data_IF_837090360024
#
_entry.id   IF_837090360024
#
_cell.length_a   1.000
_cell.length_b   1.000
_cell.length_c   1.000
_cell.angle_alpha   90.00
_cell.angle_beta   90.00
_cell.angle_gamma   90.00
#
_symmetry.space_group_name_H-M   'P 1'
#
loop_
_entity.id
_entity.type
_entity.pdbx_description
1 polymer ?
#
# COMPACT_ATOMS: atom_id res chain seq x y z
N UNK A 1 4.86 -24.23 9.85
CA UNK A 1 6.47 -23.58 9.23
C UNK A 1 5.95 -21.93 9.30
N UNK A 2 7.07 -21.23 10.18
CA UNK A 2 6.52 -19.46 9.97
C UNK A 2 7.81 -19.04 9.36
N UNK A 3 7.73 -18.52 7.89
CA UNK A 3 8.71 -18.22 7.04
C UNK A 3 9.25 -16.55 8.03
N UNK A 4 10.76 -16.95 8.21
CA UNK A 4 11.50 -15.21 9.06
C UNK A 4 11.55 -14.09 8.43
N UNK A 5 10.77 -13.48 8.58
CA UNK A 5 10.45 -12.16 8.46
C UNK A 5 11.62 -11.42 8.40
N UNK A 6 12.20 -10.50 7.24
CA UNK A 6 13.78 -9.91 6.79
C UNK A 6 14.07 -9.10 7.87
N UNK A 7 13.23 -8.66 9.32
CA UNK A 7 13.34 -7.53 10.28
C UNK A 7 14.26 -8.59 11.27
N UNK A 8 14.10 -9.93 11.12
CA UNK A 8 14.46 -10.60 12.67
C UNK A 8 15.89 -10.70 12.73
N UNK A 9 16.44 -10.99 11.55
CA UNK A 9 18.10 -10.93 11.60
C UNK A 9 18.94 -9.90 12.57
N UNK A 10 18.32 -8.21 11.99
CA UNK A 10 19.03 -6.93 12.44
C UNK A 10 18.57 -7.18 13.79
N UNK A 11 17.03 -7.45 13.91
CA UNK A 11 17.01 -7.08 15.47
C UNK A 11 17.44 -7.82 16.65
N UNK A 12 17.84 -9.04 15.96
CA UNK A 12 18.23 -10.05 16.97
C UNK A 12 20.00 -9.26 17.25
N UNK A 13 20.30 -8.89 16.45
CA UNK A 13 21.92 -8.17 15.99
C UNK A 13 22.28 -7.34 17.14
N UNK A 14 21.11 -6.22 17.58
CA UNK A 14 21.14 -5.00 18.30
C UNK A 14 21.05 -5.02 19.58
N UNK A 15 20.11 -6.54 19.92
CA UNK A 15 19.93 -6.73 21.22
C UNK A 15 21.08 -7.61 21.90
N UNK A 16 21.79 -8.26 21.15
CA UNK A 16 23.33 -9.08 21.38
C UNK A 16 24.14 -7.65 21.78
N UNK A 17 24.62 -6.45 20.92
CA UNK A 17 25.00 -5.18 21.29
C UNK A 17 24.60 -4.92 21.90
N UNK A 18 23.67 -4.70 22.66
CA UNK A 18 23.19 -3.98 23.72
C UNK A 18 23.26 -4.76 25.42
N UNK A 19 23.47 -5.94 24.44
CA UNK A 19 24.13 -6.57 26.46
C UNK A 19 25.43 -6.46 26.56
N UNK A 20 26.14 -6.17 25.36
CA UNK A 20 27.80 -6.20 25.24
C UNK A 20 28.19 -4.53 25.57
N UNK A 21 27.45 -3.55 25.60
CA UNK A 21 27.57 -2.25 25.90
C UNK A 21 28.43 -1.52 24.89
N UNK A 22 28.20 -2.52 23.54
CA UNK A 22 29.14 -1.85 22.26
C UNK A 22 27.77 -0.46 22.02
N UNK A 23 28.48 0.36 21.52
CA UNK A 23 27.53 2.17 21.36
C UNK A 23 26.98 1.47 19.41
N UNK A 24 25.89 1.37 19.09
CA UNK A 24 25.37 1.00 17.84
C UNK A 24 25.50 2.06 16.65
N UNK A 25 26.22 3.19 17.16
CA UNK A 25 26.64 4.52 16.24
C UNK A 25 27.95 3.63 15.27
N UNK A 26 29.00 3.18 15.61
CA UNK A 26 30.15 2.56 15.34
C UNK A 26 30.15 1.38 14.50
N UNK A 27 28.61 0.84 13.76
CA UNK A 27 28.55 -0.01 12.64
C UNK A 27 27.87 0.49 11.70
N UNK A 28 28.30 -0.25 10.37
CA UNK A 28 27.60 0.65 9.32
C UNK A 28 27.31 -0.99 8.47
N UNK A 29 25.71 -0.94 7.80
CA UNK A 29 24.95 -2.40 7.98
C UNK A 29 25.15 -1.95 6.31
N UNK A 30 25.54 -3.28 5.35
CA UNK A 30 25.28 -3.50 4.03
C UNK A 30 24.21 -4.10 3.94
N UNK A 31 23.22 -3.50 2.69
CA UNK A 31 22.00 -4.30 2.19
C UNK A 31 22.32 -4.87 1.26
N UNK A 32 22.27 -6.47 0.86
CA UNK A 32 22.69 -6.72 -0.58
C UNK A 32 21.64 -7.76 -1.12
N UNK A 33 21.97 -8.66 -2.32
CA UNK A 33 21.13 -8.97 -2.86
C UNK A 33 19.78 -9.33 -1.97
N UNK A 34 19.75 -10.40 -0.74
CA UNK A 34 18.36 -10.61 -0.42
C UNK A 34 17.50 -9.82 -0.36
N UNK A 35 17.47 -8.34 0.06
CA UNK A 35 16.87 -7.34 0.18
C UNK A 35 16.40 -6.80 -0.95
N UNK A 36 17.30 -7.12 -2.09
CA UNK A 36 16.36 -6.35 -3.94
C UNK A 36 15.60 -7.56 -4.60
N UNK A 37 16.15 -8.91 -4.15
CA UNK A 37 15.91 -9.84 -5.43
C UNK A 37 14.70 -11.05 -4.71
N UNK A 38 14.86 -10.80 -3.21
CA UNK A 38 13.08 -11.92 -2.54
C UNK A 38 12.15 -11.60 -2.57
N UNK A 39 11.76 -10.20 -3.39
CA UNK A 39 10.56 -9.88 -3.50
C UNK A 39 9.93 -10.29 -5.07
N UNK A 40 9.32 -11.09 -5.25
CA UNK A 40 8.11 -11.42 -6.34
C UNK A 40 7.31 -10.37 -6.88
N UNK A 41 6.76 -10.40 -8.01
CA UNK A 41 5.50 -9.67 -8.29
C UNK A 41 4.26 -9.84 -7.14
N UNK A 42 4.23 -11.07 -6.76
CA UNK A 42 2.77 -11.83 -5.99
C UNK A 42 2.95 -11.48 -4.31
N UNK A 43 4.56 -11.22 -3.61
CA UNK A 43 5.07 -10.77 -2.52
C UNK A 43 4.10 -9.80 -2.13
N UNK A 44 3.80 -8.87 -2.53
CA UNK A 44 2.83 -7.77 -2.46
C UNK A 44 1.34 -7.93 -2.57
N UNK A 45 0.99 -9.25 -3.59
CA UNK A 45 -0.55 -9.34 -3.92
C UNK A 45 -1.25 -7.89 -4.86
N UNK A 46 -0.50 -7.55 -5.56
CA UNK A 46 -0.71 -6.78 -6.41
C UNK A 46 -1.38 -6.64 -7.84
N UNK A 47 -2.57 -6.31 -7.76
CA UNK A 47 -3.95 -6.92 -9.47
C UNK A 47 -4.47 -5.77 -10.15
N UNK A 48 -4.53 -5.77 -11.48
CA UNK A 48 -4.89 -5.05 -12.13
C UNK A 48 -6.21 -5.22 -12.16
N UNK A 49 -7.48 -4.48 -12.20
CA UNK A 49 -8.89 -4.93 -12.77
C UNK A 49 -9.39 -3.57 -13.35
N UNK A 50 -10.28 -4.21 -14.37
CA UNK A 50 -11.31 -3.07 -14.61
C UNK A 50 -12.19 -2.92 -14.11
N UNK A 51 -12.53 -1.79 -13.05
CA UNK A 51 -14.09 -1.97 -12.31
C UNK A 51 -15.27 -0.22 -13.04
N UNK A 52 -14.98 0.28 -14.34
CA UNK A 52 -15.84 0.96 -14.92
C UNK A 52 -15.37 0.99 -16.69
N UNK A 53 -16.37 1.27 -17.24
CA UNK A 53 -16.55 1.37 -18.90
C UNK A 53 -17.60 2.28 -19.17
N UNK A 54 -17.41 3.30 -20.48
CA UNK A 54 -18.29 4.27 -20.93
C UNK A 54 -18.98 3.68 -22.22
N UNK A 55 -20.09 3.51 -22.33
CA UNK A 55 -20.74 2.85 -23.56
C UNK A 55 -21.32 3.54 -24.27
N UNK A 56 -21.48 4.47 -25.32
CA UNK A 56 -22.08 5.45 -25.74
C UNK A 56 -22.11 6.67 -25.28
N UNK A 57 -21.56 7.35 -24.26
CA UNK A 57 -21.91 8.04 -23.07
C UNK A 57 -22.41 7.80 -22.02
N UNK A 58 -22.54 6.66 -21.68
CA UNK A 58 -23.26 6.05 -20.27
C UNK A 58 -22.10 5.17 -19.87
N UNK A 59 -21.67 5.50 -18.62
CA UNK A 59 -21.21 4.49 -17.47
C UNK A 59 -21.46 3.38 -17.16
N UNK A 60 -21.04 2.43 -17.14
CA UNK A 60 -21.55 1.03 -16.86
C UNK A 60 -20.39 0.62 -15.83
N UNK A 61 -20.86 0.32 -14.39
CA UNK A 61 -19.87 -0.43 -13.55
C UNK A 61 -19.35 -2.27 -14.38
N UNK A 62 -17.99 -2.53 -13.89
CA UNK A 62 -18.01 -3.48 -14.87
C UNK A 62 -17.24 -4.32 -13.57
N UNK A 63 -17.50 -5.85 -12.93
CA UNK A 63 -16.69 -6.52 -12.18
C UNK A 63 -16.88 -8.21 -12.50
N UNK A 64 -15.77 -8.71 -12.25
CA UNK A 64 -16.06 -9.95 -12.36
C UNK A 64 -16.37 -10.89 -11.11
N UNK A 65 -17.06 -11.35 -11.26
CA UNK A 65 -17.95 -12.86 -10.07
C UNK A 65 -17.29 -13.79 -10.81
N UNK A 66 -16.25 -14.77 -10.20
CA UNK A 66 -16.12 -16.21 -10.56
C UNK A 66 -16.65 -17.21 -10.07
N UNK A 67 -17.75 -17.78 -10.65
CA UNK A 67 -18.77 -18.99 -10.80
C UNK A 67 -18.13 -19.60 -9.58
N UNK A 68 -17.35 -20.34 -9.39
CA UNK A 68 -16.51 -21.33 -8.52
C UNK A 68 -15.71 -20.56 -7.01
N UNK A 69 -16.15 -19.45 -6.52
CA UNK A 69 -15.25 -19.07 -5.26
C UNK A 69 -16.39 -18.69 -4.46
N UNK A 70 -16.15 -18.72 -2.87
CA UNK A 70 -17.23 -18.95 -1.96
C UNK A 70 -17.05 -17.29 -1.42
N UNK A 71 -17.93 -17.22 -2.26
CA UNK A 71 -18.15 -15.56 -1.87
C UNK A 71 -17.62 -14.47 -1.24
N UNK A 72 -16.20 -15.02 -0.75
CA UNK A 72 -15.29 -13.96 -0.33
C UNK A 72 -14.52 -13.10 -0.82
N UNK A 73 -14.45 -13.00 -2.77
CA UNK A 73 -13.64 -11.98 -3.36
C UNK A 73 -14.57 -11.24 -4.44
N UNK A 74 -15.18 -10.32 -3.45
CA UNK A 74 -15.72 -9.68 -4.41
C UNK A 74 -14.94 -8.28 -5.20
N UNK A 75 -14.30 -7.97 -6.32
CA UNK A 75 -14.18 -7.37 -6.49
C UNK A 75 -15.08 -5.86 -6.72
N UNK A 76 -14.06 -4.81 -5.83
CA UNK A 76 -14.58 -3.13 -5.90
C UNK A 76 -15.31 -2.69 -7.70
N UNK A 77 -16.27 -1.79 -7.88
CA UNK A 77 -16.97 -2.12 -8.97
C UNK A 77 -17.38 -0.22 -9.36
N UNK A 78 -17.61 -0.07 -10.14
CA UNK A 78 -17.67 1.05 -10.70
C UNK A 78 -16.06 2.23 -10.69
N UNK A 79 -16.77 3.59 -10.86
CA UNK A 79 -15.77 4.20 -10.33
C UNK A 79 -15.27 3.97 -8.63
N UNK A 80 -13.88 4.80 -8.04
CA UNK A 80 -13.33 4.60 -6.66
C UNK A 80 -12.76 5.79 -6.38
N UNK A 81 -13.17 5.85 -4.74
CA UNK A 81 -12.60 6.76 -4.49
C UNK A 81 -12.18 6.26 -2.86
N UNK A 82 -10.61 6.72 -2.74
CA UNK A 82 -9.37 6.23 -1.40
C UNK A 82 -10.10 7.71 -0.40
N UNK A 83 -10.93 7.47 0.38
CA UNK A 83 -10.03 8.46 1.92
C UNK A 83 -9.61 8.13 2.90
N UNK A 84 -9.50 9.01 3.54
CA UNK A 84 -8.62 9.04 4.85
C UNK A 84 -10.25 8.99 5.88
N UNK A 85 -10.20 8.25 6.78
CA UNK A 85 -11.20 8.63 7.80
C UNK A 85 -10.69 9.26 8.83
N UNK A 86 -11.33 9.80 9.70
CA UNK A 86 -10.89 10.68 10.96
C UNK A 86 -9.99 9.95 12.05
N UNK A 87 -9.77 8.76 11.73
CA UNK A 87 -8.30 7.87 12.45
C UNK A 87 -7.43 7.90 11.31
N UNK A 88 -7.59 8.39 10.41
CA UNK A 88 -6.46 9.00 9.45
C UNK A 88 -6.00 7.34 8.51
N UNK A 89 -6.75 6.56 8.77
CA UNK A 89 -6.87 5.05 7.87
C UNK A 89 -7.63 5.53 6.41
N UNK A 90 -7.09 4.57 5.99
CA UNK A 90 -7.19 4.63 4.12
C UNK A 90 -8.33 3.43 4.25
N UNK A 91 -9.83 4.18 3.57
CA UNK A 91 -10.92 3.46 3.08
C UNK A 91 -11.04 3.47 1.60
N UNK A 92 -11.54 2.26 0.85
CA UNK A 92 -12.01 2.39 -0.45
C UNK A 92 -13.64 2.96 -0.45
N UNK A 93 -14.29 3.49 -1.30
CA UNK A 93 -15.47 3.69 -1.60
C UNK A 93 -15.83 3.39 -3.09
N UNK A 94 -16.95 2.85 -3.69
CA UNK A 94 -17.30 1.98 -4.66
C UNK A 94 -18.24 2.82 -5.45
N UNK A 95 -18.66 2.81 -6.64
CA UNK A 95 -19.56 2.82 -7.50
C UNK A 95 -19.98 4.36 -7.12
N UNK A 96 -19.02 5.30 -7.06
CA UNK A 96 -19.05 6.93 -6.96
C UNK A 96 -19.74 7.45 -8.28
N UNK A 97 -19.60 8.88 -8.08
CA UNK A 97 -19.70 9.81 -9.05
C UNK A 97 -18.87 10.20 -9.87
N UNK A 98 -18.53 10.96 -10.98
CA UNK A 98 -17.23 11.59 -11.45
C UNK A 98 -16.46 12.52 -10.25
N UNK A 99 -17.76 13.71 -9.32
CA UNK A 99 -17.18 14.55 -8.36
C UNK A 99 -17.15 13.69 -7.59
N UNK A 100 -17.55 12.89 -6.67
CA UNK A 100 -16.71 12.13 -5.58
C UNK A 100 -15.18 11.84 -5.92
N UNK A 101 -15.61 11.29 -7.11
CA UNK A 101 -14.33 10.29 -7.17
C UNK A 101 -12.68 11.15 -7.41
N UNK A 102 -12.84 12.69 -7.66
CA UNK A 102 -12.15 13.54 -7.52
C UNK A 102 -11.81 13.90 -6.33
N UNK A 103 -12.33 13.89 -5.48
CA UNK A 103 -12.25 14.39 -3.93
C UNK A 103 -11.64 12.94 -3.16
N UNK A 104 -10.79 11.80 -3.83
CA UNK A 104 -9.69 11.05 -3.34
C UNK A 104 -8.68 11.47 -2.91
N UNK A 105 -7.70 10.65 -2.42
CA UNK A 105 -6.35 10.61 -2.11
C UNK A 105 -5.61 10.26 -3.79
N UNK A 106 -6.40 9.18 -4.20
CA UNK A 106 -6.06 9.23 -5.79
C UNK A 106 -5.58 10.05 -6.37
N UNK A 107 -4.88 10.54 -7.57
CA UNK A 107 -4.46 12.05 -7.46
C UNK A 107 -3.72 11.65 -9.43
N UNK A 108 -4.11 12.45 -10.40
CA UNK A 108 -3.64 12.47 -11.62
C UNK A 108 -2.01 12.52 -11.77
N UNK A 109 -1.65 11.36 -11.87
CA UNK A 109 0.04 11.27 -12.19
C UNK A 109 0.40 11.20 -13.59
N UNK A 110 -0.44 10.57 -14.47
CA UNK A 110 -0.66 10.57 -16.49
C UNK A 110 -1.77 10.81 -16.99
N UNK A 111 -2.00 11.81 -17.74
CA UNK A 111 -3.34 11.87 -18.25
C UNK A 111 -2.71 12.29 -19.67
N UNK A 112 -3.37 11.83 -20.78
CA UNK A 112 -3.43 12.06 -22.12
C UNK A 112 -1.73 12.32 -23.17
N UNK A 113 -0.58 11.38 -22.23
CA UNK A 113 0.75 11.55 -22.42
C UNK A 113 1.31 12.39 -21.96
N UNK A 114 1.07 12.97 -20.66
CA UNK A 114 1.50 14.21 -20.29
C UNK A 114 1.22 13.69 -18.87
N UNK A 115 2.51 13.87 -18.06
CA UNK A 115 3.05 13.76 -16.40
C UNK A 115 2.17 15.22 -15.71
N UNK A 116 1.67 14.47 -14.73
CA UNK A 116 1.27 15.51 -13.73
C UNK A 116 1.93 15.29 -12.23
N UNK A 117 1.88 16.08 -11.56
CA UNK A 117 1.79 16.05 -10.03
C UNK A 117 3.24 15.35 -9.75
N UNK A 118 4.10 15.67 -10.32
CA UNK A 118 5.39 15.26 -10.33
C UNK A 118 6.05 15.48 -8.45
N UNK A 119 6.84 14.34 -8.04
CA UNK A 119 7.26 14.30 -6.79
C UNK A 119 9.29 13.97 -7.05
N UNK A 120 9.57 14.55 -6.36
CA UNK A 120 11.15 14.53 -6.11
C UNK A 120 11.18 13.29 -4.78
N UNK A 121 12.64 13.00 -4.90
CA UNK A 121 12.83 11.37 -4.18
C UNK A 121 13.07 12.01 -2.95
N UNK A 122 13.16 13.45 -2.73
CA UNK A 122 13.16 13.99 -1.62
C UNK A 122 12.19 14.48 -0.82
N UNK A 123 11.18 14.71 -1.49
CA UNK A 123 9.73 14.81 -0.95
C UNK A 123 9.27 13.40 -0.75
N UNK A 124 9.58 12.44 -1.29
CA UNK A 124 9.01 10.87 -1.20
C UNK A 124 10.02 10.50 0.45
N UNK A 125 10.90 11.02 0.22
CA UNK A 125 11.78 10.82 1.39
C UNK A 125 11.38 11.05 3.07
N UNK A 126 10.78 12.47 2.50
CA UNK A 126 10.12 13.76 4.14
C UNK A 126 8.99 12.87 4.71
N UNK A 127 8.21 12.60 3.29
CA UNK A 127 7.00 12.04 3.58
C UNK A 127 7.21 10.28 4.29
N UNK A 128 7.98 9.43 4.37
CA UNK A 128 7.95 8.42 4.79
C UNK A 128 8.73 8.77 6.21
N UNK A 129 9.51 9.47 6.26
CA UNK A 129 10.46 10.38 7.44
C UNK A 129 9.36 10.57 8.44
N UNK A 130 8.11 11.12 8.38
CA UNK A 130 7.34 11.57 8.91
C UNK A 130 5.85 11.44 8.68
N UNK A 131 5.91 10.10 9.02
CA UNK A 131 4.44 9.20 9.23
C UNK A 131 3.34 10.19 9.82
N UNK A 132 2.25 9.99 9.96
CA UNK A 132 0.85 10.29 10.53
C UNK A 132 0.68 9.36 11.71
N UNK A 133 0.86 9.72 12.59
CA UNK A 133 -0.06 8.86 14.02
C UNK A 133 -0.51 7.85 12.98
N UNK A 134 -0.22 6.19 13.26
CA UNK A 134 -0.88 5.35 13.38
C UNK A 134 -1.50 5.03 14.33
N UNK A 135 -2.47 4.88 14.27
CA UNK A 135 -3.59 4.35 15.19
C UNK A 135 -3.08 2.86 16.01
N UNK A 136 -3.53 3.00 17.29
CA UNK A 136 -2.77 2.08 17.92
C UNK A 136 -3.08 0.08 17.52
N UNK A 137 -2.29 -0.72 17.49
CA UNK A 137 -3.04 -2.15 16.87
C UNK A 137 -4.25 -2.31 18.12
N UNK A 138 -5.56 -2.23 18.10
CA UNK A 138 -6.89 -2.67 18.91
C UNK A 138 -6.81 -3.89 18.83
N UNK A 139 -6.51 -4.73 19.95
CA UNK A 139 -6.47 -5.94 20.40
C UNK A 139 -7.14 -6.96 19.60
N UNK A 140 -6.42 -7.85 19.47
CA UNK A 140 -7.12 -9.36 19.11
C UNK A 140 -7.70 -9.48 19.89
N UNK A 141 -8.80 -9.69 20.06
CA UNK A 141 -9.83 -10.19 20.46
C UNK A 141 -10.52 -11.82 21.02
N UNK A 142 -9.57 -11.74 22.25
CA UNK A 142 -10.19 -13.21 22.81
C UNK A 142 -11.77 -13.59 23.20
#
# INVERSE_FOLDING_TARGET
>A
METPSLWSAPRKFCNVWRRKVFASSNVVFGVGSFTYQYNTRDTFGFAMKATYGEVNGVGRPIFKQPKTDSGLKQSARGLLRVIRDGEGEYQLLDNQDWQQEQQGELKTRFLDGKLYNQESLEQIRQRIACPSPQPSPTGRGS
#
